data_IF_163115134321
#
_entry.id   IF_163115134321
#
_cell.length_a   1.000
_cell.length_b   1.000
_cell.length_c   1.000
_cell.angle_alpha   90.00
_cell.angle_beta   90.00
_cell.angle_gamma   90.00
#
_symmetry.space_group_name_H-M   'P 1'
#
loop_
_entity.id
_entity.type
_entity.pdbx_description
1 polymer ?
#
# COMPACT_ATOMS: atom_id res chain seq x y z
N UNK A 1 -13.33 9.11 7.11
CA UNK A 1 -14.02 9.54 6.03
C UNK A 1 -12.79 9.34 4.52
N UNK A 2 -11.71 9.06 5.40
CA UNK A 2 -10.18 8.75 4.06
C UNK A 2 -10.31 7.37 3.34
N UNK A 3 -10.46 7.27 2.33
CA UNK A 3 -10.38 6.36 1.45
C UNK A 3 -11.57 5.50 1.24
N UNK A 4 -12.87 5.82 1.37
CA UNK A 4 -14.13 5.33 1.51
C UNK A 4 -13.81 4.66 -0.10
N UNK A 5 -14.04 3.21 -0.24
CA UNK A 5 -14.45 2.18 -1.53
C UNK A 5 -13.60 0.76 -1.49
N UNK A 6 -13.08 0.48 -2.70
CA UNK A 6 -12.27 -0.98 -2.98
C UNK A 6 -10.66 -1.17 -2.58
N UNK A 7 -10.35 -0.30 -1.70
CA UNK A 7 -8.83 0.06 -1.92
C UNK A 7 -7.89 0.78 -0.09
N UNK A 8 -8.86 0.51 0.27
CA UNK A 8 -8.31 1.36 1.88
C UNK A 8 -7.06 1.84 2.31
N UNK A 9 -6.13 -0.19 2.39
CA UNK A 9 -5.32 -0.37 2.80
C UNK A 9 -4.14 -0.16 1.65
N UNK A 10 -4.61 -0.56 0.63
CA UNK A 10 -3.73 -0.23 -0.92
C UNK A 10 -3.25 1.46 -1.08
N UNK A 11 -4.13 2.39 -0.31
CA UNK A 11 -4.10 4.19 -0.67
C UNK A 11 -3.57 4.40 0.70
N UNK A 12 -3.27 3.87 1.65
CA UNK A 12 -2.44 4.37 2.92
C UNK A 12 -1.58 4.19 2.35
N UNK A 13 -0.85 3.06 2.48
CA UNK A 13 0.58 2.75 1.53
C UNK A 13 1.18 3.29 0.55
N UNK A 14 0.18 3.52 -0.65
CA UNK A 14 0.56 4.39 -1.55
C UNK A 14 1.05 5.68 -1.44
N UNK A 15 0.00 5.95 -0.42
CA UNK A 15 0.28 7.61 -0.22
C UNK A 15 1.26 7.90 0.69
N UNK A 16 1.57 6.54 1.32
CA UNK A 16 3.03 6.84 2.67
C UNK A 16 2.21 7.28 4.28
N UNK A 17 1.33 6.95 3.83
CA UNK A 17 0.57 7.16 5.23
C UNK A 17 1.48 6.70 6.58
N UNK A 18 1.38 7.69 8.14
CA UNK A 18 1.86 6.49 9.54
C UNK A 18 1.38 5.73 10.01
N UNK A 19 -0.15 6.20 10.16
CA UNK A 19 -1.46 5.31 10.47
C UNK A 19 -2.50 5.02 9.68
N UNK A 20 -2.94 3.58 9.89
CA UNK A 20 -4.35 3.21 9.80
C UNK A 20 -5.27 3.14 10.60
N UNK A 21 -6.36 2.44 10.17
CA UNK A 21 -6.87 1.86 11.31
C UNK A 21 -8.00 0.84 10.81
N UNK A 22 -8.98 0.30 11.53
CA UNK A 22 -10.63 -0.06 11.68
C UNK A 22 -11.29 1.04 11.97
N UNK A 23 -12.45 1.55 11.20
CA UNK A 23 -13.44 2.01 11.86
C UNK A 23 -14.75 1.22 11.28
N UNK A 24 -15.67 1.06 13.52
CA UNK A 24 -17.22 0.25 12.62
C UNK A 24 -17.61 1.61 12.46
N UNK A 25 -18.66 1.09 11.75
CA UNK A 25 -19.96 2.16 11.26
C UNK A 25 -21.89 1.77 10.89
N UNK A 26 -22.38 2.64 10.87
CA UNK A 26 -23.56 2.42 10.60
C UNK A 26 -23.64 2.17 9.31
N UNK A 27 -24.48 1.03 8.90
CA UNK A 27 -24.85 0.78 7.26
C UNK A 27 -25.92 2.20 6.56
N UNK A 28 -25.04 2.62 5.59
CA UNK A 28 -25.62 3.65 4.95
C UNK A 28 -26.14 3.12 3.79
N UNK A 29 -26.85 4.38 2.56
CA UNK A 29 -27.16 3.88 1.19
C UNK A 29 -26.21 4.21 0.53
N UNK A 30 -25.06 5.13 1.02
CA UNK A 30 -23.98 5.60 0.28
C UNK A 30 -22.78 4.55 0.25
N UNK A 31 -21.35 4.94 -0.32
CA UNK A 31 -20.70 4.24 -0.49
C UNK A 31 -19.35 4.65 1.39
N UNK A 32 -19.52 4.10 2.13
CA UNK A 32 -18.45 4.32 3.33
C UNK A 32 -18.76 5.54 3.86
N UNK A 33 -20.27 5.63 3.94
CA UNK A 33 -20.56 6.88 4.83
C UNK A 33 -21.34 7.24 5.81
N UNK A 34 -21.66 5.93 6.10
CA UNK A 34 -22.27 5.98 7.40
C UNK A 34 -21.56 6.20 8.41
N UNK A 35 -22.62 6.57 9.87
CA UNK A 35 -21.97 7.29 11.07
C UNK A 35 -20.56 6.62 11.73
N UNK A 36 -20.01 6.50 12.29
CA UNK A 36 -18.87 5.96 13.15
C UNK A 36 -19.17 5.86 14.27
N UNK A 37 -19.55 4.72 14.35
CA UNK A 37 -19.58 3.94 15.76
C UNK A 37 -18.33 3.70 16.80
N UNK A 38 -17.01 3.35 16.09
CA UNK A 38 -15.93 3.52 17.01
C UNK A 38 -14.40 3.59 16.07
N UNK A 39 -13.35 3.71 16.18
CA UNK A 39 -12.53 3.52 15.54
C UNK A 39 -11.06 3.54 16.57
N UNK A 40 -10.47 2.56 15.49
CA UNK A 40 -8.99 2.08 16.25
C UNK A 40 -8.26 2.30 15.53
N UNK A 41 -6.94 2.45 15.49
CA UNK A 41 -5.66 3.01 14.69
C UNK A 41 -4.17 2.61 15.42
N UNK A 42 -3.84 2.16 14.39
CA UNK A 42 -2.19 1.53 14.41
C UNK A 42 -1.47 2.07 13.40
N UNK A 43 0.09 2.03 13.82
CA UNK A 43 0.77 2.81 13.47
C UNK A 43 1.65 1.58 11.97
N UNK A 44 1.85 2.40 10.83
CA UNK A 44 1.97 1.74 9.97
C UNK A 44 3.40 2.03 9.70
N UNK A 45 4.34 0.64 10.04
CA UNK A 45 5.96 0.21 9.80
C UNK A 45 6.45 0.98 8.71
N UNK A 46 7.99 0.96 8.90
CA UNK A 46 8.56 1.17 7.40
C UNK A 46 8.49 -0.06 6.33
N UNK A 47 8.59 -1.12 7.47
CA UNK A 47 8.29 -2.61 6.45
C UNK A 47 7.40 -3.35 6.14
N UNK A 48 6.08 -2.64 6.84
CA UNK A 48 4.82 -3.32 6.15
C UNK A 48 4.64 -2.96 4.45
N UNK A 49 3.85 -3.95 4.54
CA UNK A 49 3.35 -4.10 2.98
C UNK A 49 1.43 -4.74 3.20
N UNK A 50 1.22 -5.09 1.82
CA UNK A 50 -0.23 -4.62 1.91
C UNK A 50 -0.73 -6.19 3.09
N UNK A 51 -0.08 -7.10 2.29
CA UNK A 51 -0.52 -8.65 3.65
C UNK A 51 0.22 -8.34 4.67
N UNK A 52 0.81 -7.82 5.51
CA UNK A 52 1.59 -7.45 6.71
C UNK A 52 0.35 -6.80 7.61
N UNK A 53 0.02 -5.51 6.61
CA UNK A 53 -0.65 -4.81 7.65
C UNK A 53 -2.70 -5.33 7.31
N UNK A 54 -2.64 -5.85 6.19
CA UNK A 54 -4.16 -6.39 6.29
C UNK A 54 -4.38 -7.31 7.73
N UNK A 55 -3.27 -8.04 7.82
CA UNK A 55 -3.20 -9.11 8.83
C UNK A 55 -3.36 -8.34 10.18
N UNK A 56 -2.44 -7.50 10.59
CA UNK A 56 -2.60 -6.39 11.43
C UNK A 56 -4.02 -5.38 11.79
N UNK A 57 -4.49 -5.51 10.93
CA UNK A 57 -6.11 -4.67 10.92
C UNK A 57 -7.08 -5.59 11.26
N UNK A 58 -7.33 -6.97 10.46
CA UNK A 58 -7.85 -8.07 10.74
C UNK A 58 -7.76 -8.18 12.44
N UNK A 59 -6.48 -8.77 12.50
CA UNK A 59 -6.56 -8.87 14.42
C UNK A 59 -7.21 -7.57 15.32
N UNK A 60 -7.12 -6.56 14.77
CA UNK A 60 -7.44 -5.35 15.42
C UNK A 60 -9.36 -5.39 15.42
N UNK A 61 -9.31 -5.14 14.48
CA UNK A 61 -10.88 -5.83 14.23
C UNK A 61 -11.54 -7.02 14.77
N UNK A 62 -10.80 -8.01 15.04
CA UNK A 62 -11.38 -9.12 15.80
C UNK A 62 -11.15 -8.48 16.78
N UNK A 63 -9.67 -8.44 17.84
CA UNK A 63 -9.79 -7.92 19.06
C UNK A 63 -11.54 -6.91 19.75
N UNK A 64 -11.75 -5.96 18.69
CA UNK A 64 -12.95 -5.20 19.08
C UNK A 64 -14.05 -5.22 18.47
N UNK A 65 -14.22 -6.47 17.81
CA UNK A 65 -15.89 -6.34 17.02
C UNK A 65 -16.91 -6.95 18.61
N UNK A 66 -16.53 -7.76 19.30
CA UNK A 66 -17.25 -8.19 20.46
C UNK A 66 -17.93 -6.90 21.38
N UNK A 67 -16.91 -6.32 21.71
CA UNK A 67 -17.08 -4.74 22.55
C UNK A 67 -17.78 -3.96 22.00
N UNK A 68 -17.93 -3.36 20.43
CA UNK A 68 -18.36 -2.73 19.65
C UNK A 68 -19.70 -3.34 19.45
N UNK A 69 -20.13 -5.02 19.54
CA UNK A 69 -21.24 -5.58 18.67
C UNK A 69 -22.55 -5.77 20.45
N UNK A 70 -21.55 -5.35 21.45
CA UNK A 70 -22.34 -5.41 22.82
C UNK A 70 -22.69 -4.26 23.14
N UNK A 71 -22.04 -2.96 22.79
CA UNK A 71 -22.26 -1.77 23.09
C UNK A 71 -23.67 -1.38 22.07
N UNK A 72 -23.64 -1.79 21.33
CA UNK A 72 -24.60 -1.53 20.00
C UNK A 72 -25.68 -2.63 20.42
N UNK A 73 -26.02 -3.84 21.04
CA UNK A 73 -27.09 -3.85 21.40
C UNK A 73 -27.67 -3.88 23.02
N UNK A 74 -27.18 -3.38 23.17
CA UNK A 74 -27.16 -2.99 24.76
C UNK A 74 -27.56 -1.42 25.13
N UNK A 75 -27.59 -0.41 23.36
CA UNK A 75 -28.08 0.83 23.41
C UNK A 75 -27.54 2.25 24.46
N UNK A 76 -25.70 1.28 24.15
CA UNK A 76 -24.78 2.03 25.38
C UNK A 76 -23.34 2.73 24.10
N UNK A 77 -24.02 2.98 23.07
CA UNK A 77 -23.29 3.68 22.12
C UNK A 77 -23.34 5.08 21.19
N UNK A 78 -22.95 5.47 21.14
CA UNK A 78 -23.17 6.97 20.11
C UNK A 78 -22.07 6.91 19.16
N UNK A 79 -23.19 7.44 17.90
CA UNK A 79 -22.50 7.56 16.60
C UNK A 79 -22.55 9.23 15.98
N UNK A 80 -21.32 9.39 15.61
CA UNK A 80 -20.88 10.51 14.52
C UNK A 80 -20.94 10.58 13.49
N UNK A 81 -21.47 11.41 12.87
CA UNK A 81 -21.44 11.81 11.61
C UNK A 81 -20.22 11.93 10.95
N UNK A 82 -19.68 11.25 9.84
CA UNK A 82 -18.11 11.34 9.19
C UNK A 82 -18.69 12.92 8.46
N UNK A 83 -17.85 13.60 8.99
CA UNK A 83 -16.85 15.00 8.36
C UNK A 83 -16.68 14.90 6.71
N UNK A 84 -17.74 14.99 5.90
CA UNK A 84 -17.79 15.36 4.19
C UNK A 84 -16.77 15.85 3.81
N UNK A 85 -16.31 16.87 4.17
CA UNK A 85 -15.37 17.78 3.61
C UNK A 85 -13.96 16.84 3.54
N UNK A 86 -14.04 15.56 4.26
CA UNK A 86 -12.62 15.21 4.42
C UNK A 86 -12.74 13.78 3.78
N UNK A 87 -13.84 13.47 3.18
CA UNK A 87 -14.35 12.37 2.78
C UNK A 87 -13.33 12.58 1.33
N UNK A 88 -12.41 11.60 1.16
CA UNK A 88 -11.71 10.68 -0.16
C UNK A 88 -11.81 9.54 -0.43
N UNK A 89 -11.71 9.07 -1.73
CA UNK A 89 -12.51 7.72 -2.73
C UNK A 89 -11.26 6.68 -2.88
N UNK A 90 -11.19 5.44 -3.28
CA UNK A 90 -10.11 4.72 -3.55
C UNK A 90 -10.70 3.67 -4.46
N UNK A 91 -10.46 3.61 -5.42
CA UNK A 91 -10.65 2.79 -6.72
C UNK A 91 -10.43 1.62 -6.71
N UNK A 92 -11.16 0.76 -7.12
CA UNK A 92 -10.57 -0.92 -8.02
C UNK A 92 -9.01 -0.94 -8.39
N UNK A 93 -8.03 -1.73 -7.78
CA UNK A 93 -6.66 -1.29 -8.48
C UNK A 93 -6.82 -2.53 -9.76
N UNK A 94 -6.28 -2.11 -10.59
CA UNK A 94 -6.14 -2.63 -12.03
C UNK A 94 -4.77 -2.76 -11.94
N UNK A 95 -4.43 -4.47 -12.69
CA UNK A 95 -3.13 -4.83 -13.15
C UNK A 95 -2.02 -3.76 -13.74
N UNK A 96 -2.44 -2.78 -14.28
CA UNK A 96 -1.77 -1.50 -15.23
C UNK A 96 -1.27 -0.80 -14.09
N UNK A 97 -1.92 -0.65 -12.98
CA UNK A 97 -1.37 0.81 -11.86
C UNK A 97 -0.21 0.03 -11.30
N UNK A 98 0.01 -1.52 -11.64
CA UNK A 98 1.49 -1.89 -10.94
C UNK A 98 2.60 -1.75 -11.83
N UNK A 99 2.56 -1.24 -13.18
CA UNK A 99 3.94 -0.63 -13.24
C UNK A 99 4.72 0.38 -13.45
N UNK A 100 5.91 -0.15 -12.84
CA UNK A 100 6.99 1.20 -12.15
C UNK A 100 7.01 2.05 -13.31
N UNK A 101 7.58 3.27 -13.02
CA UNK A 101 8.25 4.67 -13.78
C UNK A 101 8.89 4.60 -12.71
N UNK A 102 10.30 4.56 -13.23
CA UNK A 102 11.80 4.82 -12.14
C UNK A 102 12.12 6.12 -12.12
N UNK A 103 11.27 7.25 -13.47
CA UNK A 103 11.35 8.48 -13.47
C UNK A 103 10.71 9.09 -11.43
N UNK A 104 9.99 8.28 -11.24
CA UNK A 104 9.58 9.02 -9.58
C UNK A 104 10.71 9.03 -9.00
N UNK A 105 9.58 9.52 -7.58
CA UNK A 105 11.02 8.96 -6.57
C UNK A 105 10.65 8.10 -5.93
N UNK A 106 12.10 7.37 -5.52
CA UNK A 106 12.23 6.18 -4.75
C UNK A 106 11.33 5.99 -4.04
N UNK A 107 10.90 6.25 -3.22
CA UNK A 107 10.05 6.42 -2.03
C UNK A 107 8.78 5.97 -2.14
N UNK A 108 8.60 7.06 -3.49
CA UNK A 108 6.84 6.80 -4.37
C UNK A 108 6.52 5.09 -5.05
N UNK A 109 7.99 4.74 -5.84
CA UNK A 109 7.93 3.47 -6.22
C UNK A 109 8.02 2.44 -4.78
N UNK A 110 8.87 2.62 -3.89
CA UNK A 110 8.34 1.70 -2.92
C UNK A 110 7.32 1.44 -2.55
N UNK A 111 6.33 2.49 -1.67
CA UNK A 111 5.27 2.85 -1.25
C UNK A 111 4.08 1.58 -2.23
N UNK A 112 4.62 2.28 -3.72
CA UNK A 112 3.23 1.62 -5.08
C UNK A 112 4.24 -0.28 -4.46
N UNK A 113 5.10 -0.80 -4.48
CA UNK A 113 5.98 -1.94 -3.95
C UNK A 113 4.89 -2.71 -3.05
N UNK A 114 5.15 -1.90 -1.79
CA UNK A 114 4.14 -2.06 -0.54
C UNK A 114 2.74 -2.55 -0.72
N UNK A 115 2.22 -1.20 -1.44
CA UNK A 115 0.61 -1.77 -1.50
C UNK A 115 0.36 -2.60 -2.68
N UNK A 116 1.50 -2.83 -3.45
CA UNK A 116 1.37 -4.22 -4.57
C UNK A 116 1.91 -5.55 -3.96
N UNK A 117 2.04 -5.45 -3.02
CA UNK A 117 2.63 -6.56 -2.23
C UNK A 117 1.91 -7.78 -2.73
N UNK A 118 2.29 -9.17 -3.21
CA UNK A 118 1.49 -10.11 -3.68
C UNK A 118 0.55 -9.43 -4.93
N UNK A 119 -0.64 -9.30 -4.90
CA UNK A 119 -1.26 -8.84 -5.82
C UNK A 119 -1.64 -7.47 -6.52
N UNK A 120 -1.19 -6.78 -7.47
CA UNK A 120 -1.18 -7.30 -8.90
C UNK A 120 0.39 -7.46 -8.92
N UNK A 121 1.04 -7.26 -7.86
CA UNK A 121 2.71 -7.30 -7.82
C UNK A 121 3.72 -6.65 -8.74
N UNK A 122 4.48 -5.71 -8.34
CA UNK A 122 4.93 -4.71 -9.01
C UNK A 122 5.86 -5.22 -10.24
N UNK A 123 5.92 -4.56 -11.71
CA UNK A 123 6.36 -4.74 -12.64
C UNK A 123 6.83 -3.50 -13.41
N UNK A 124 7.93 -3.62 -14.45
CA UNK A 124 8.65 -2.67 -15.38
C UNK A 124 8.72 -3.04 -16.80
N UNK A 125 8.94 -2.46 -17.44
CA UNK A 125 9.00 -3.10 -18.79
C UNK A 125 10.68 -2.37 -19.08
N UNK A 126 11.65 -3.32 -19.51
CA UNK A 126 12.72 -3.35 -20.33
C UNK A 126 12.85 -3.95 -21.89
N UNK A 127 13.03 -3.39 -22.87
CA UNK A 127 13.29 -4.09 -24.17
C UNK A 127 11.94 -4.58 -24.48
N UNK A 128 10.62 -3.90 -24.25
CA UNK A 128 9.52 -4.42 -24.37
C UNK A 128 8.77 -6.28 -23.57
N UNK A 129 10.23 -6.22 -22.70
CA UNK A 129 9.56 -7.27 -22.16
C UNK A 129 9.18 -7.32 -20.65
N UNK A 130 8.06 -7.67 -20.04
CA UNK A 130 7.19 -6.86 -19.03
C UNK A 130 8.40 -8.12 -17.55
N UNK A 131 8.93 -7.15 -16.89
CA UNK A 131 9.95 -7.81 -15.73
C UNK A 131 8.94 -7.88 -14.32
N UNK A 132 8.78 -8.94 -13.44
CA UNK A 132 8.01 -8.66 -12.25
C UNK A 132 9.19 -8.35 -11.26
N UNK A 133 9.00 -7.16 -10.68
CA UNK A 133 9.84 -8.00 -9.20
C UNK A 133 9.57 -8.45 -7.68
N UNK A 134 9.63 -9.25 -7.36
CA UNK A 134 9.61 -9.80 -6.03
C UNK A 134 10.56 -9.09 -4.93
N UNK A 135 11.56 -8.69 -5.04
CA UNK A 135 11.70 -7.63 -3.75
C UNK A 135 13.31 -6.51 -4.33
N UNK A 136 12.93 -5.46 -3.57
CA UNK A 136 13.62 -4.54 -3.81
C UNK A 136 13.69 -3.34 -2.45
N UNK A 137 14.70 -2.75 -2.45
CA UNK A 137 14.52 -1.70 -1.37
C UNK A 137 15.62 -0.40 -1.82
N UNK A 138 15.23 0.68 -0.95
CA UNK A 138 16.08 1.80 -1.30
C UNK A 138 17.64 1.57 -0.85
N UNK A 139 18.52 2.45 -1.38
CA UNK A 139 20.01 2.33 -0.88
C UNK A 139 20.17 4.25 -0.53
N UNK A 140 21.30 4.13 0.29
CA UNK A 140 21.35 5.61 0.55
C UNK A 140 22.69 5.69 -0.27
N UNK A 141 23.66 4.78 -1.09
CA UNK A 141 24.84 5.21 -1.62
C UNK A 141 24.12 6.17 -2.66
N UNK A 142 25.35 7.03 -3.55
CA UNK A 142 25.09 7.68 -4.04
C UNK A 142 25.92 7.43 -5.69
N UNK A 143 24.70 6.89 -6.98
CA UNK A 143 25.16 6.71 -8.00
C UNK A 143 24.79 8.36 -9.01
N UNK A 144 26.24 7.75 -9.87
CA UNK A 144 26.40 8.90 -10.99
C UNK A 144 25.31 8.44 -12.47
N UNK A 145 24.51 8.59 -12.48
CA UNK A 145 23.64 8.34 -14.45
C UNK A 145 22.61 9.03 -14.07
N UNK A 146 22.09 8.73 -15.62
CA UNK A 146 20.48 9.47 -16.03
C UNK A 146 19.61 8.76 -14.98
N UNK A 147 18.60 9.62 -14.79
CA UNK A 147 17.23 9.07 -14.14
C UNK A 147 16.73 7.75 -15.15
N UNK A 148 16.51 7.05 -14.08
CA UNK A 148 15.42 5.33 -15.17
C UNK A 148 16.65 4.86 -15.62
N UNK A 149 18.00 4.84 -15.60
CA UNK A 149 18.90 4.13 -15.89
C UNK A 149 19.50 3.31 -15.13
N UNK A 150 19.86 2.12 -15.61
CA UNK A 150 20.43 0.98 -14.55
C UNK A 150 21.72 1.27 -14.30
N UNK A 151 22.43 1.86 -13.10
CA UNK A 151 23.72 2.41 -12.20
C UNK A 151 24.94 1.35 -12.25
N UNK A 152 24.10 0.18 -11.58
CA UNK A 152 25.22 -0.83 -11.21
C UNK A 152 24.62 -2.44 -11.27
N UNK A 153 25.06 -3.75 -11.21
CA UNK A 153 24.48 -4.38 -11.61
C UNK A 153 25.36 -5.71 -11.14
N UNK A 154 25.61 -6.20 -9.75
CA UNK A 154 26.31 -7.63 -9.17
C UNK A 154 25.64 -8.39 -7.93
N UNK A 155 26.68 -8.81 -7.47
CA UNK A 155 25.49 -9.91 -6.79
C UNK A 155 24.29 -9.37 -6.09
N UNK A 156 24.38 -7.97 -5.24
CA UNK A 156 23.61 -7.82 -4.51
C UNK A 156 22.21 -7.04 -5.04
N UNK A 157 22.12 -6.96 -6.25
CA UNK A 157 21.05 -6.73 -7.39
C UNK A 157 21.09 -5.96 -8.55
N UNK A 158 20.36 -5.47 -8.97
CA UNK A 158 19.94 -4.47 -9.67
C UNK A 158 19.80 -2.89 -9.46
N UNK A 159 20.64 -1.99 -9.15
CA UNK A 159 20.60 -0.62 -9.07
C UNK A 159 19.94 0.38 -10.02
N UNK A 160 18.79 0.75 -9.67
CA UNK A 160 18.07 1.80 -10.93
C UNK A 160 18.63 3.02 -10.04
N UNK A 161 18.78 3.95 -10.98
CA UNK A 161 18.59 5.90 -10.83
C UNK A 161 17.20 5.99 -10.70
N UNK A 162 16.56 6.64 -9.28
CA UNK A 162 15.47 7.72 -9.63
C UNK A 162 15.67 8.70 -9.29
N UNK A 163 14.19 9.90 -9.29
CA UNK A 163 14.32 10.94 -9.64
C UNK A 163 15.39 11.40 -7.82
N UNK A 164 15.27 10.37 -6.85
CA UNK A 164 15.53 11.05 -5.71
C UNK A 164 16.83 9.97 -4.78
N UNK A 165 16.47 9.05 -5.09
CA UNK A 165 17.94 7.97 -4.66
C UNK A 165 17.81 6.69 -5.56
N UNK A 166 18.30 5.80 -5.57
CA UNK A 166 18.71 4.85 -6.50
C UNK A 166 17.84 3.63 -5.39
N UNK A 167 16.96 2.79 -6.35
CA UNK A 167 15.99 0.92 -5.90
C UNK A 167 17.21 0.38 -6.21
N UNK A 168 17.65 -0.56 -5.20
CA UNK A 168 17.99 -2.24 -5.66
C UNK A 168 16.87 -3.09 -5.62
N UNK A 169 17.33 -3.47 -6.95
CA UNK A 169 16.32 -4.91 -7.02
C UNK A 169 17.08 -6.26 -6.85
N UNK A 170 16.69 -6.95 -5.58
CA UNK A 170 17.37 -8.37 -5.48
C UNK A 170 16.37 -9.62 -6.38
N UNK A 171 15.48 -9.49 -6.14
CA UNK A 171 14.81 -10.46 -6.57
C UNK A 171 13.98 -10.25 -7.65
N UNK A 172 14.01 -10.54 -9.31
CA UNK A 172 13.14 -10.66 -10.15
C UNK A 172 12.45 -11.68 -10.73
N UNK A 173 11.60 -11.38 -11.56
CA UNK A 173 11.57 -12.82 -12.24
C UNK A 173 10.95 -12.20 -13.95
N UNK A 174 11.49 -12.99 -14.69
CA UNK A 174 11.40 -12.78 -16.30
C UNK A 174 10.22 -13.69 -16.89
N UNK A 175 9.49 -13.13 -17.71
CA UNK A 175 8.18 -14.49 -18.27
C UNK A 175 8.81 -16.06 -18.40
N UNK A 176 7.90 -16.75 -17.93
CA UNK A 176 8.14 -17.96 -17.81
C UNK A 176 9.22 -18.64 -17.70
N UNK A 177 9.81 -18.12 -16.63
CA UNK A 177 11.00 -18.01 -16.33
C UNK A 177 11.01 -18.09 -14.01
N UNK A 178 11.98 -18.85 -13.45
CA UNK A 178 12.12 -18.99 -11.96
C UNK A 178 12.43 -17.04 -11.30
N UNK A 179 12.10 -17.25 -10.25
CA UNK A 179 12.84 -15.96 -9.31
C UNK A 179 14.18 -15.86 -9.63
N UNK A 180 14.81 -14.90 -9.90
CA UNK A 180 16.22 -14.84 -9.82
C UNK A 180 16.80 -13.80 -8.99
#
# INVERSE_FOLDING_TARGET
>A
PKYRGASPIQSSLLNGDKVSGVTFMEMSSGLDEGKIIDKYEININQDSNKSLLEEELSELAISKIYEVINNVYSNKYSSNQQEESLATYCKKIKKTDSILNFSSPAETILNKYRAYYSWPGVRFVHKKTMVKISKMHITEEKFNGSVGSIVRFDKSGLYIKTSTKTIVITYLQMPNKNII
#
